data_IF_091064094053
#
_entry.id   IF_091064094053
#
_cell.length_a   1.000
_cell.length_b   1.000
_cell.length_c   1.000
_cell.angle_alpha   90.00
_cell.angle_beta   90.00
_cell.angle_gamma   90.00
#
_symmetry.space_group_name_H-M   'P 1'
#
loop_
_entity.id
_entity.type
_entity.pdbx_description
1 polymer ?
#
# COMPACT_ATOMS: atom_id res chain seq x y z
N UNK A 1 43.54 -15.22 2.64
CA UNK A 1 43.94 -15.85 1.77
C UNK A 1 42.84 -17.08 1.66
N UNK A 2 41.89 -17.21 2.16
CA UNK A 2 41.17 -18.12 2.02
C UNK A 2 39.62 -17.85 1.27
N UNK A 3 39.32 -17.02 0.60
CA UNK A 3 38.45 -16.94 -0.65
C UNK A 3 38.69 -17.68 -1.60
N UNK A 4 39.64 -18.36 -2.09
CA UNK A 4 39.37 -19.06 -3.18
C UNK A 4 38.89 -20.71 -4.18
N UNK A 5 38.36 -21.21 -2.56
CA UNK A 5 37.88 -22.57 -2.79
C UNK A 5 36.18 -22.43 -2.78
N UNK A 6 35.30 -22.05 -2.24
CA UNK A 6 34.49 -21.64 -2.97
C UNK A 6 33.68 -21.64 -4.10
N UNK A 7 34.31 -20.61 -4.69
CA UNK A 7 34.13 -20.12 -6.33
C UNK A 7 34.71 -20.99 -7.09
N UNK A 8 35.49 -22.08 -7.07
CA UNK A 8 35.75 -22.76 -8.06
C UNK A 8 34.74 -24.60 -7.71
N UNK A 9 34.08 -24.25 -6.58
CA UNK A 9 33.10 -25.57 -6.95
C UNK A 9 31.58 -25.62 -6.94
N UNK A 10 31.31 -24.11 -7.13
CA UNK A 10 30.21 -23.42 -7.70
C UNK A 10 30.26 -23.64 -9.53
N UNK A 11 31.55 -23.04 -10.37
CA UNK A 11 31.89 -23.26 -11.55
C UNK A 11 32.10 -24.57 -12.15
N UNK A 12 32.41 -25.74 -11.65
CA UNK A 12 32.55 -27.51 -12.01
C UNK A 12 30.90 -27.43 -11.93
N UNK A 13 29.99 -27.19 -11.23
CA UNK A 13 29.33 -27.89 -11.44
C UNK A 13 28.13 -26.54 -13.01
N UNK A 14 28.74 -25.65 -13.60
CA UNK A 14 28.23 -25.12 -14.52
C UNK A 14 29.14 -25.99 -15.65
N UNK A 15 29.75 -26.13 -15.38
CA UNK A 15 30.74 -27.15 -16.40
C UNK A 15 30.33 -28.73 -17.07
N UNK A 16 29.60 -29.22 -15.95
CA UNK A 16 29.51 -30.20 -16.04
C UNK A 16 28.06 -30.65 -16.32
N UNK A 17 27.30 -29.51 -16.54
CA UNK A 17 26.06 -29.99 -16.85
C UNK A 17 25.47 -29.34 -18.36
N UNK A 18 27.50 -28.93 -19.41
CA UNK A 18 27.39 -28.62 -20.08
C UNK A 18 27.66 -29.79 -21.69
N UNK A 19 27.61 -31.23 -21.06
CA UNK A 19 28.31 -32.22 -21.84
C UNK A 19 27.72 -33.50 -21.48
N UNK A 20 26.78 -34.35 -21.52
CA UNK A 20 25.70 -35.05 -21.19
C UNK A 20 24.07 -34.66 -22.14
N UNK A 21 24.05 -34.39 -23.49
CA UNK A 21 23.10 -34.38 -24.08
C UNK A 21 23.27 -34.37 -25.93
N UNK A 22 23.63 -35.61 -26.19
CA UNK A 22 23.46 -36.05 -27.95
C UNK A 22 21.94 -35.57 -28.22
N UNK A 23 21.24 -34.65 -29.15
CA UNK A 23 20.07 -34.68 -29.59
C UNK A 23 20.18 -33.82 -31.06
N UNK A 24 20.70 -34.44 -32.37
CA UNK A 24 20.83 -33.37 -33.28
C UNK A 24 19.18 -33.11 -33.08
N UNK A 25 19.57 -31.73 -33.22
CA UNK A 25 18.16 -30.66 -33.40
C UNK A 25 17.72 -30.65 -34.96
N UNK A 26 16.87 -30.70 -35.39
CA UNK A 26 16.66 -31.17 -36.52
C UNK A 26 16.17 -29.40 -36.66
N UNK A 27 16.08 -29.31 -38.30
CA UNK A 27 15.79 -27.72 -38.19
C UNK A 27 13.88 -27.47 -38.18
N UNK A 28 13.33 -28.63 -38.37
CA UNK A 28 11.70 -28.60 -37.51
C UNK A 28 12.12 -28.23 -36.08
N UNK A 29 12.94 -28.67 -35.24
CA UNK A 29 12.96 -28.86 -33.76
C UNK A 29 13.33 -26.98 -33.79
N UNK A 30 14.60 -26.40 -34.54
CA UNK A 30 14.91 -25.37 -34.30
C UNK A 30 13.67 -24.50 -35.06
N UNK A 31 12.88 -24.53 -36.08
CA UNK A 31 11.46 -23.70 -36.57
C UNK A 31 11.24 -23.60 -35.39
N UNK A 32 10.48 -24.49 -34.86
CA UNK A 32 9.18 -24.69 -33.77
C UNK A 32 9.96 -23.81 -32.15
N UNK A 33 11.36 -24.11 -31.97
CA UNK A 33 12.08 -23.38 -30.96
C UNK A 33 12.26 -21.61 -30.88
N UNK A 34 12.33 -21.66 -33.16
CA UNK A 34 11.95 -20.21 -32.90
C UNK A 34 10.85 -19.06 -32.43
N UNK A 35 9.85 -20.32 -33.24
CA UNK A 35 8.43 -19.82 -33.02
C UNK A 35 7.78 -19.54 -31.96
N UNK A 36 8.44 -20.72 -30.65
CA UNK A 36 7.77 -20.63 -29.21
C UNK A 36 8.71 -19.65 -28.79
N UNK A 37 9.89 -19.23 -29.08
CA UNK A 37 10.52 -18.36 -28.06
C UNK A 37 9.88 -16.59 -29.16
N UNK A 38 9.77 -16.07 -29.98
CA UNK A 38 9.82 -15.38 -30.20
C UNK A 38 8.17 -14.63 -30.27
N UNK A 39 6.78 -15.61 -30.48
CA UNK A 39 5.66 -15.27 -30.59
C UNK A 39 4.68 -15.50 -29.29
N UNK A 40 5.04 -16.97 -29.14
CA UNK A 40 4.68 -17.65 -28.02
C UNK A 40 4.80 -17.30 -26.24
N UNK A 41 6.13 -17.21 -26.33
CA UNK A 41 6.39 -17.20 -25.03
C UNK A 41 7.32 -15.44 -24.98
N UNK A 42 6.97 -14.39 -25.35
CA UNK A 42 7.31 -13.10 -25.74
C UNK A 42 8.86 -12.83 -25.18
N UNK A 43 9.37 -13.49 -26.26
CA UNK A 43 11.29 -13.25 -26.58
C UNK A 43 11.95 -14.07 -25.53
N UNK A 44 11.28 -15.02 -24.78
CA UNK A 44 11.85 -15.89 -23.91
C UNK A 44 12.45 -16.71 -24.68
N UNK A 45 13.19 -17.46 -24.68
CA UNK A 45 14.90 -18.61 -25.38
C UNK A 45 13.84 -20.00 -25.04
N UNK A 46 13.08 -20.44 -25.68
CA UNK A 46 12.53 -21.90 -25.16
C UNK A 46 13.77 -22.92 -25.88
N UNK A 47 13.54 -23.95 -24.92
CA UNK A 47 14.34 -25.50 -25.17
C UNK A 47 13.56 -26.43 -25.25
N UNK A 48 13.66 -27.52 -25.78
CA UNK A 48 13.03 -28.72 -25.68
C UNK A 48 13.94 -29.64 -24.58
N UNK A 49 13.06 -30.27 -23.63
CA UNK A 49 13.72 -31.79 -22.88
C UNK A 49 13.06 -32.90 -22.93
N UNK A 50 13.76 -34.25 -22.99
CA UNK A 50 13.07 -35.50 -22.77
C UNK A 50 12.97 -35.73 -21.60
N UNK A 51 13.39 -35.00 -20.34
CA UNK A 51 12.66 -35.51 -19.01
C UNK A 51 11.33 -35.00 -18.93
N UNK A 52 10.84 -35.82 -18.49
CA UNK A 52 9.16 -35.46 -17.92
C UNK A 52 9.39 -35.52 -16.85
N UNK A 53 9.35 -34.10 -16.09
CA UNK A 53 9.67 -33.57 -15.00
C UNK A 53 8.15 -31.87 -15.00
N UNK A 54 7.39 -32.21 -14.04
CA UNK A 54 6.68 -31.35 -13.31
C UNK A 54 7.18 -30.50 -12.01
N UNK A 55 7.34 -29.14 -12.17
CA UNK A 55 8.24 -28.12 -11.47
C UNK A 55 7.10 -28.20 -10.04
N UNK A 56 8.26 -29.13 -8.95
CA UNK A 56 7.66 -28.62 -7.50
C UNK A 56 7.59 -26.98 -6.93
N UNK A 57 6.43 -26.49 -6.85
CA UNK A 57 6.42 -24.85 -6.40
C UNK A 57 6.96 -25.11 -4.91
N UNK A 58 7.67 -26.17 -4.03
CA UNK A 58 8.32 -26.29 -2.72
C UNK A 58 9.96 -26.63 -3.23
N UNK A 59 10.13 -26.55 -4.65
CA UNK A 59 11.29 -26.93 -5.06
C UNK A 59 12.07 -25.71 -5.51
N UNK A 60 11.48 -24.60 -5.24
CA UNK A 60 11.52 -23.50 -6.16
C UNK A 60 11.81 -22.12 -4.91
N UNK A 61 13.35 -21.48 -5.20
CA UNK A 61 13.92 -20.83 -3.96
C UNK A 61 12.88 -19.57 -3.92
N UNK A 62 12.40 -19.06 -2.87
CA UNK A 62 11.72 -18.08 -2.02
C UNK A 62 12.26 -16.62 -2.56
N UNK A 63 11.29 -15.67 -2.82
CA UNK A 63 12.09 -14.59 -3.24
C UNK A 63 13.19 -14.34 -1.99
N UNK A 64 13.95 -13.77 -2.12
CA UNK A 64 14.32 -12.98 -0.69
C UNK A 64 14.21 -11.57 -0.30
N UNK A 65 13.84 -11.64 1.30
CA UNK A 65 13.34 -10.06 1.71
C UNK A 65 14.61 -9.12 1.89
N UNK A 66 14.49 -7.80 1.28
CA UNK A 66 15.53 -7.42 0.94
C UNK A 66 15.36 -6.01 2.12
N UNK A 67 16.28 -6.18 3.30
CA UNK A 67 16.23 -5.48 4.28
C UNK A 67 17.52 -4.46 3.97
N UNK A 68 17.98 -2.75 4.94
CA UNK A 68 18.88 -2.28 5.01
C UNK A 68 19.62 -1.95 6.18
N UNK A 69 18.90 -2.25 7.05
CA UNK A 69 19.37 -2.02 8.53
C UNK A 69 18.80 -3.81 9.22
N UNK A 70 19.81 -3.75 10.41
CA UNK A 70 18.74 -4.70 11.12
C UNK A 70 17.70 -4.12 12.04
N UNK A 71 17.49 -5.29 12.97
CA UNK A 71 16.00 -4.90 13.92
C UNK A 71 16.54 -3.50 15.03
N UNK A 72 17.86 -3.35 15.57
CA UNK A 72 18.19 -2.35 16.33
C UNK A 72 18.44 -1.27 15.40
N UNK A 73 18.01 -1.30 14.22
CA UNK A 73 18.03 0.09 12.99
C UNK A 73 19.72 0.13 12.51
N UNK A 74 20.57 -0.74 12.51
CA UNK A 74 22.03 -0.26 12.25
C UNK A 74 22.39 -1.12 10.55
N UNK A 75 23.01 0.02 9.88
CA UNK A 75 22.84 -0.89 8.48
C UNK A 75 23.91 -2.22 8.36
N UNK A 76 23.25 -2.97 7.48
CA UNK A 76 24.21 -4.32 7.23
C UNK A 76 24.75 -3.92 6.28
N UNK A 77 24.54 -3.01 5.54
CA UNK A 77 25.39 -2.81 3.99
C UNK A 77 25.27 -0.94 3.85
N UNK A 78 26.50 -0.83 4.71
CA UNK A 78 26.71 1.08 4.65
C UNK A 78 26.48 1.83 2.91
N UNK A 79 26.48 0.42 2.30
CA UNK A 79 26.66 1.33 0.21
C UNK A 79 24.82 1.38 0.37
N UNK A 80 24.19 0.22 1.12
CA UNK A 80 22.53 0.84 0.79
C UNK A 80 21.96 1.90 1.59
N UNK A 81 22.80 2.44 2.39
CA UNK A 81 22.55 3.55 2.91
C UNK A 81 21.79 4.89 2.12
N UNK A 82 20.87 5.11 2.05
CA UNK A 82 20.29 6.71 1.38
C UNK A 82 20.86 7.28 1.25
N UNK A 83 21.39 7.80 2.40
CA UNK A 83 22.03 9.12 3.12
C UNK A 83 21.03 10.46 3.20
N UNK A 84 19.57 9.94 3.62
CA UNK A 84 18.61 10.96 3.77
C UNK A 84 19.00 12.39 4.59
N UNK A 85 19.01 13.49 4.06
CA UNK A 85 19.12 14.70 5.17
C UNK A 85 17.83 14.74 6.35
N UNK A 86 19.15 15.40 7.46
CA UNK A 86 18.15 14.73 8.92
C UNK A 86 16.82 15.83 9.01
N UNK A 87 16.11 16.22 8.14
CA UNK A 87 14.94 17.32 8.21
C UNK A 87 14.03 16.11 7.63
N UNK A 88 15.00 15.58 6.86
CA UNK A 88 13.73 14.32 5.75
C UNK A 88 13.79 13.40 6.89
N UNK A 89 14.70 12.68 7.33
CA UNK A 89 14.56 11.89 8.26
C UNK A 89 13.76 12.04 9.73
N UNK A 90 13.88 13.32 10.04
CA UNK A 90 13.10 13.74 11.11
C UNK A 90 11.77 13.88 11.11
N UNK A 91 10.86 14.52 9.35
CA UNK A 91 10.04 14.35 9.22
C UNK A 91 9.35 13.26 8.77
N UNK A 92 9.96 12.12 8.48
CA UNK A 92 9.39 10.60 8.46
C UNK A 92 9.08 10.08 9.51
N UNK A 93 9.80 9.87 10.80
CA UNK A 93 9.63 9.59 12.35
C UNK A 93 8.42 10.66 12.94
N UNK A 94 8.63 11.80 12.30
CA UNK A 94 6.89 12.47 12.87
C UNK A 94 5.91 12.34 12.32
N UNK A 95 5.95 12.01 10.94
CA UNK A 95 4.29 11.67 10.43
C UNK A 95 4.24 10.54 10.66
N UNK A 96 5.10 9.22 10.93
CA UNK A 96 4.80 7.81 11.29
C UNK A 96 3.80 8.28 13.09
N UNK A 97 5.01 8.92 13.88
CA UNK A 97 3.89 9.04 15.12
C UNK A 97 2.80 9.64 15.42
N UNK A 98 2.99 10.71 14.32
CA UNK A 98 1.61 11.59 14.35
C UNK A 98 0.35 10.84 14.01
N UNK A 99 0.34 9.54 12.73
CA UNK A 99 -0.21 8.94 12.27
C UNK A 99 -0.78 7.83 13.78
N UNK A 100 0.53 7.43 14.40
CA UNK A 100 0.10 6.63 15.36
C UNK A 100 -0.89 7.19 16.61
N UNK A 101 -0.35 8.81 16.72
CA UNK A 101 -1.04 9.29 17.46
C UNK A 101 -2.88 9.54 17.51
N UNK A 102 -3.24 10.04 15.89
CA UNK A 102 -3.98 10.05 15.75
C UNK A 102 -4.69 8.79 15.53
N UNK A 103 -4.14 7.26 15.31
CA UNK A 103 -5.06 6.30 15.05
C UNK A 103 -5.67 5.98 16.43
N UNK A 104 -4.80 6.22 17.66
CA UNK A 104 -5.45 5.77 19.14
C UNK A 104 -6.51 6.81 19.33
N UNK A 105 -6.27 8.08 18.86
CA UNK A 105 -7.16 9.26 19.28
C UNK A 105 -9.03 8.79 18.56
N UNK A 106 -8.53 8.28 16.92
CA UNK A 106 -10.12 8.42 16.80
C UNK A 106 -10.70 6.76 16.49
N UNK A 107 -9.58 6.04 16.93
CA UNK A 107 -10.19 4.86 17.60
C UNK A 107 -11.11 4.62 18.55
N UNK A 108 -10.45 5.24 19.52
CA UNK A 108 -11.12 5.59 20.73
C UNK A 108 -12.39 6.53 20.81
N UNK A 109 -12.27 7.03 19.84
CA UNK A 109 -13.60 8.01 19.76
C UNK A 109 -14.57 6.87 18.77
N UNK A 110 -14.35 6.02 18.19
CA UNK A 110 -15.05 5.30 17.46
C UNK A 110 -15.73 4.52 19.10
N UNK A 111 -14.87 3.55 19.95
CA UNK A 111 -15.66 3.11 20.68
C UNK A 111 -16.62 3.76 21.63
N UNK A 112 -16.51 5.29 21.73
CA UNK A 112 -17.58 5.53 22.35
C UNK A 112 -18.80 6.35 21.58
N UNK A 113 -18.73 5.66 20.43
CA UNK A 113 -19.69 5.67 19.34
C UNK A 113 -19.97 7.43 18.58
N UNK A 114 -19.01 8.36 18.40
CA UNK A 114 -19.04 9.93 18.17
C UNK A 114 -18.51 9.18 16.64
N UNK A 115 -18.06 8.43 16.12
CA UNK A 115 -17.79 7.73 14.74
C UNK A 115 -17.92 6.75 14.23
N UNK A 116 -18.74 6.44 13.01
CA UNK A 116 -19.30 5.12 12.92
C UNK A 116 -18.30 3.87 12.59
N UNK A 117 -16.95 4.33 12.26
CA UNK A 117 -16.50 3.33 11.80
C UNK A 117 -14.78 3.82 11.78
N UNK A 118 -13.61 2.95 11.89
CA UNK A 118 -12.06 3.57 12.08
C UNK A 118 -11.27 2.12 11.82
N UNK A 119 -10.19 2.38 11.52
CA UNK A 119 -9.37 1.67 10.86
C UNK A 119 -7.91 2.16 11.36
N UNK A 120 -6.59 1.49 12.29
CA UNK A 120 -5.67 1.87 12.52
C UNK A 120 -4.79 1.56 11.42
N UNK A 121 -3.27 2.13 11.62
CA UNK A 121 -2.15 2.20 10.77
C UNK A 121 -0.98 1.39 11.47
N UNK A 122 -1.43 0.36 12.73
CA UNK A 122 -0.18 -0.55 13.31
C UNK A 122 0.15 -0.90 12.66
N UNK A 123 2.18 -0.74 12.56
CA UNK A 123 2.69 -1.76 12.05
C UNK A 123 3.03 -1.82 10.53
N UNK A 124 2.26 -0.46 10.33
CA UNK A 124 2.24 -0.77 8.53
C UNK A 124 2.42 0.95 8.28
N UNK A 125 3.01 1.67 9.15
CA UNK A 125 4.07 3.02 9.11
C UNK A 125 4.83 3.10 8.17
N UNK A 126 6.04 2.75 8.27
CA UNK A 126 7.25 2.62 7.64
C UNK A 126 6.33 2.25 6.08
N UNK A 127 5.78 1.26 5.77
CA UNK A 127 5.62 1.08 4.52
C UNK A 127 4.50 1.92 3.22
N UNK A 128 4.12 3.46 4.57
CA UNK A 128 3.50 4.03 3.75
C UNK A 128 4.31 5.74 3.88
N UNK A 129 5.01 5.68 4.78
CA UNK A 129 6.04 7.03 4.70
C UNK A 129 7.19 6.87 3.86
N UNK A 130 7.82 5.60 3.97
CA UNK A 130 8.61 4.94 3.32
C UNK A 130 8.34 5.18 2.31
N UNK A 131 7.46 4.61 1.54
CA UNK A 131 7.03 4.49 0.30
C UNK A 131 6.52 6.15 -0.67
N UNK A 132 6.10 6.66 0.09
CA UNK A 132 5.74 7.72 -0.45
C UNK A 132 6.68 9.30 -0.58
N UNK A 133 7.50 8.90 0.80
CA UNK A 133 9.03 9.94 0.39
C UNK A 133 9.48 9.65 -0.78
N UNK A 134 9.72 8.60 -1.17
CA UNK A 134 10.70 7.67 -2.65
C UNK A 134 9.83 8.38 -4.03
N UNK A 135 8.80 8.98 -3.94
CA UNK A 135 7.89 9.20 -4.94
C UNK A 135 7.74 11.28 -4.92
N UNK A 136 7.54 10.86 -6.51
CA UNK A 136 7.51 12.87 -6.52
C UNK A 136 5.84 12.83 -6.19
N UNK A 137 5.37 14.67 -5.65
CA UNK A 137 3.98 14.80 -5.10
C UNK A 137 3.14 14.82 -6.28
N UNK A 138 3.55 15.19 -7.57
CA UNK A 138 2.90 14.52 -8.56
C UNK A 138 2.36 13.20 -9.41
N UNK A 139 2.99 12.19 -8.55
CA UNK A 139 2.62 11.02 -9.01
C UNK A 139 1.38 10.60 -8.07
N UNK A 140 0.54 9.57 -9.00
CA UNK A 140 -0.67 9.60 -8.35
C UNK A 140 -1.03 8.26 -7.41
N UNK A 141 -1.72 8.41 -6.38
CA UNK A 141 -1.68 7.44 -5.45
C UNK A 141 -3.51 7.19 -5.85
N UNK A 142 -3.49 5.33 -5.69
CA UNK A 142 -5.04 4.86 -5.54
C UNK A 142 -4.32 3.83 -4.13
N UNK A 143 -5.08 3.85 -3.35
CA UNK A 143 -5.48 3.27 -1.87
C UNK A 143 -6.42 1.97 -1.78
N UNK A 144 -6.02 1.24 -1.19
CA UNK A 144 -7.51 0.44 -0.29
C UNK A 144 -8.05 0.89 0.61
N UNK A 145 -7.54 1.69 1.89
CA UNK A 145 -7.83 1.80 3.04
C UNK A 145 -7.42 2.34 4.14
N UNK A 146 -5.71 1.65 4.48
CA UNK A 146 -5.04 1.19 5.29
C UNK A 146 -3.89 2.54 4.79
N UNK A 147 -3.81 3.68 3.93
CA UNK A 147 -3.10 4.48 3.26
C UNK A 147 -2.60 5.96 3.81
N UNK A 148 -3.40 5.80 5.04
CA UNK A 148 -3.31 7.36 5.68
C UNK A 148 -2.13 7.75 6.29
N UNK A 149 -0.74 7.09 6.14
CA UNK A 149 0.33 7.55 6.13
C UNK A 149 0.88 8.31 4.85
N UNK A 150 0.80 7.95 3.64
CA UNK A 150 0.92 8.57 2.29
C UNK A 150 0.28 9.58 2.47
N UNK A 151 -0.94 10.13 2.70
CA UNK A 151 -1.81 11.66 3.16
C UNK A 151 -0.70 11.98 4.06
N UNK A 152 -0.54 11.89 5.07
CA UNK A 152 0.11 12.25 6.26
C UNK A 152 1.63 12.73 5.93
N UNK A 153 2.18 12.11 5.11
CA UNK A 153 3.58 12.32 4.26
C UNK A 153 3.43 13.44 3.63
N UNK A 154 2.19 13.46 2.43
CA UNK A 154 1.78 14.66 1.23
C UNK A 154 1.42 16.06 2.30
N UNK A 155 1.27 15.74 4.02
CA UNK A 155 0.96 17.04 4.24
C UNK A 155 -0.53 17.02 3.94
N UNK A 156 -1.01 16.52 3.95
CA UNK A 156 -2.92 16.39 4.00
C UNK A 156 -3.56 16.90 5.68
N UNK A 157 -4.15 17.64 5.23
CA UNK A 157 -4.37 18.73 7.15
C UNK A 157 -5.04 18.02 7.63
N UNK A 158 -4.44 18.04 9.38
CA UNK A 158 -5.06 17.07 10.00
C UNK A 158 -6.63 17.26 10.56
N UNK A 159 -7.18 18.01 10.43
CA UNK A 159 -8.61 18.27 10.32
C UNK A 159 -9.53 17.78 9.38
N UNK A 160 -8.51 17.45 7.93
CA UNK A 160 -9.89 16.85 7.08
C UNK A 160 -9.79 15.47 7.02
N UNK A 161 -8.57 14.68 7.77
CA UNK A 161 -8.83 13.32 8.45
C UNK A 161 -10.28 13.23 9.42
N UNK A 162 -10.20 13.97 9.77
CA UNK A 162 -11.17 14.31 11.08
C UNK A 162 -12.85 14.60 10.51
N UNK A 163 -12.63 15.81 9.49
CA UNK A 163 -13.79 15.96 9.06
C UNK A 163 -14.79 14.59 8.20
N UNK A 164 -13.99 14.14 7.45
CA UNK A 164 -14.30 12.66 6.10
C UNK A 164 -14.66 11.81 7.39
N UNK A 165 -14.14 11.29 8.58
CA UNK A 165 -14.55 10.59 9.71
C UNK A 165 -15.65 11.19 10.31
N UNK A 166 -16.20 12.31 10.89
CA UNK A 166 -17.18 12.72 11.22
C UNK A 166 -18.33 13.00 10.05
N UNK A 167 -17.63 12.95 9.16
CA UNK A 167 -18.86 13.24 7.50
C UNK A 167 -19.40 14.47 7.63
N UNK A 168 -18.86 15.34 8.51
CA UNK A 168 -19.51 16.84 8.24
C UNK A 168 -19.02 17.84 7.02
N UNK A 169 -19.49 18.87 7.05
CA UNK A 169 -20.09 19.75 6.09
C UNK A 169 -18.55 20.14 5.54
N UNK A 170 -17.53 20.29 6.28
CA UNK A 170 -15.80 20.55 5.84
C UNK A 170 -15.05 19.52 5.38
N UNK A 171 -15.12 18.11 5.15
CA UNK A 171 -15.24 17.27 4.28
C UNK A 171 -15.45 17.19 3.01
N UNK A 172 -14.37 17.11 2.00
CA UNK A 172 -14.13 17.10 1.28
C UNK A 172 -14.94 15.87 0.06
N UNK A 173 -14.88 14.81 0.93
CA UNK A 173 -15.85 13.91 0.48
C UNK A 173 -17.19 14.09 0.72
N UNK A 174 -17.77 15.27 1.04
CA UNK A 174 -19.37 16.01 1.88
C UNK A 174 -19.89 14.64 2.29
N UNK A 175 -19.50 13.71 3.33
CA UNK A 175 -19.66 12.98 4.07
C UNK A 175 -20.95 11.71 3.56
N UNK A 176 -20.27 11.58 2.39
CA UNK A 176 -20.99 10.92 1.34
C UNK A 176 -20.57 9.08 1.61
N UNK A 177 -19.21 8.87 2.31
CA UNK A 177 -18.39 7.78 2.32
C UNK A 177 -18.34 7.55 3.55
N UNK A 178 -17.88 5.94 4.32
CA UNK A 178 -17.89 5.35 5.44
C UNK A 178 -15.98 6.38 5.89
N UNK A 179 -16.21 6.46 7.31
CA UNK A 179 -14.88 6.87 7.98
C UNK A 179 -13.60 6.22 7.27
N UNK A 180 -12.70 6.62 6.93
CA UNK A 180 -11.23 5.94 6.83
C UNK A 180 -11.48 6.14 5.07
N UNK A 181 -12.56 6.77 4.56
CA UNK A 181 -12.53 6.70 3.27
C UNK A 181 -12.02 8.01 2.27
N UNK A 182 -10.73 7.98 2.40
CA UNK A 182 -9.78 9.90 2.90
C UNK A 182 -10.44 9.93 0.90
N UNK A 183 -9.85 10.70 0.77
CA UNK A 183 -9.34 11.41 -1.35
C UNK A 183 -9.02 12.70 -0.91
N UNK A 184 -8.25 13.32 -2.03
CA UNK A 184 -7.66 14.35 -1.99
C UNK A 184 -6.96 14.57 -4.12
N UNK A 185 -7.71 15.58 -4.70
CA UNK A 185 -6.97 16.30 -5.77
C UNK A 185 -5.71 16.67 -5.85
N UNK A 186 -5.59 17.64 -4.93
CA UNK A 186 -4.25 18.42 -4.23
C UNK A 186 -3.41 17.49 -4.40
N UNK A 187 -3.81 16.68 -3.49
CA UNK A 187 -2.32 15.58 -2.76
C UNK A 187 -2.16 14.54 -4.12
N UNK A 188 -2.77 14.48 -5.26
CA UNK A 188 -2.68 13.53 -6.23
C UNK A 188 -3.12 11.90 -5.22
N UNK A 189 -4.40 11.63 -4.79
CA UNK A 189 -4.52 10.86 -4.05
C UNK A 189 -6.38 10.42 -4.37
N UNK A 190 -6.36 9.66 -4.77
CA UNK A 190 -7.63 8.84 -5.43
C UNK A 190 -8.56 8.74 -4.00
N UNK A 191 -9.61 8.80 -4.35
CA UNK A 191 -10.73 8.63 -3.35
C UNK A 191 -10.84 7.15 -2.93
N UNK A 192 -10.83 6.65 -1.58
CA UNK A 192 -11.18 5.06 -1.29
C UNK A 192 -12.23 4.97 -1.62
N UNK A 193 -12.18 3.22 -2.39
CA UNK A 193 -14.06 3.03 -2.18
C UNK A 193 -13.76 1.29 -1.38
N UNK A 194 -14.56 1.18 -1.22
CA UNK A 194 -14.55 0.01 -0.17
C UNK A 194 -14.56 -1.22 -1.16
N UNK A 195 -14.88 -1.85 -2.25
CA UNK A 195 -14.96 -2.81 -3.03
C UNK A 195 -13.29 -2.87 -3.55
N UNK A 196 -12.78 -4.69 -2.78
CA UNK A 196 -11.21 -4.46 -2.38
C UNK A 196 -10.72 -4.68 -4.51
N UNK A 197 -9.69 -4.30 -4.46
CA UNK A 197 -8.93 -4.48 -5.71
C UNK A 197 -9.40 -3.93 -7.08
N UNK A 198 -11.07 -3.18 -7.18
CA UNK A 198 -11.05 -2.00 -8.16
C UNK A 198 -10.31 -1.21 -8.39
N UNK A 199 -9.50 -1.06 -8.01
CA UNK A 199 -8.88 0.20 -7.93
C UNK A 199 -7.14 0.18 -8.65
N UNK A 200 -6.90 -1.40 -8.60
CA UNK A 200 -5.87 -1.70 -9.14
C UNK A 200 -5.91 -1.63 -11.12
N UNK A 201 -6.86 -1.68 -11.43
CA UNK A 201 -7.05 -1.93 -13.20
C UNK A 201 -7.46 -0.14 -13.66
N UNK A 202 -8.39 0.35 -12.69
CA UNK A 202 -8.40 1.62 -12.39
C UNK A 202 -6.75 2.21 -12.76
N UNK A 203 -5.87 2.05 -11.82
CA UNK A 203 -4.36 2.71 -11.79
C UNK A 203 -3.90 2.40 -12.75
N UNK A 204 -4.18 1.17 -13.48
CA UNK A 204 -3.26 0.48 -14.94
C UNK A 204 -3.50 1.45 -15.82
N UNK A 205 -5.17 2.29 -16.05
CA UNK A 205 -5.54 3.14 -17.13
C UNK A 205 -5.33 4.30 -16.82
N UNK A 206 -4.82 5.02 -15.80
CA UNK A 206 -4.29 6.07 -15.52
C UNK A 206 -3.05 6.07 -15.57
N UNK A 207 -1.87 4.92 -15.59
CA UNK A 207 -0.65 4.67 -15.66
C UNK A 207 -0.82 4.53 -17.27
N UNK A 208 -1.42 4.06 -18.20
CA UNK A 208 -1.44 4.08 -19.78
C UNK A 208 -2.04 5.45 -19.75
N UNK A 209 -2.22 6.36 -19.61
CA UNK A 209 -2.50 7.71 -19.72
C UNK A 209 -1.66 8.44 -19.43
N UNK A 210 -0.95 8.63 -18.52
CA UNK A 210 0.54 9.03 -18.24
C UNK A 210 1.53 9.13 -19.40
N UNK A 211 1.39 7.51 -19.58
CA UNK A 211 2.68 7.07 -20.60
C UNK A 211 2.30 7.63 -22.20
N UNK A 212 0.74 7.78 -22.33
CA UNK A 212 0.77 8.41 -23.50
C UNK A 212 0.70 9.92 -23.53
N UNK A 213 1.10 10.46 -22.50
CA UNK A 213 1.04 12.06 -22.50
C UNK A 213 2.34 12.54 -22.47
N UNK A 214 2.91 11.03 -22.25
CA UNK A 214 4.26 11.45 -21.86
C UNK A 214 5.62 12.59 -20.42
N UNK A 215 4.32 12.65 -19.77
CA UNK A 215 4.51 13.28 -18.27
C UNK A 215 6.02 12.61 -17.80
N UNK A 216 6.07 11.53 -17.80
CA UNK A 216 7.19 11.01 -16.70
C UNK A 216 6.48 10.79 -15.63
N UNK A 217 5.10 11.06 -15.29
CA UNK A 217 4.65 10.93 -13.88
C UNK A 217 4.62 9.19 -13.97
N UNK A 218 4.61 8.44 -12.46
CA UNK A 218 4.07 6.96 -12.47
C UNK A 218 2.83 7.28 -11.26
N UNK A 219 2.36 6.20 -10.97
CA UNK A 219 1.15 5.66 -10.63
C UNK A 219 1.48 4.66 -9.37
N UNK A 220 1.29 4.64 -8.47
CA UNK A 220 1.21 3.56 -6.76
C UNK A 220 -0.07 3.30 -6.80
N UNK A 221 -0.17 1.84 -7.21
CA UNK A 221 -1.12 1.64 -6.43
C UNK A 221 -0.76 0.49 -4.98
N UNK A 222 -1.64 0.74 -3.71
CA UNK A 222 -1.35 -0.03 -2.56
C UNK A 222 -2.79 -0.85 -2.47
N UNK A 223 -2.16 -2.59 -2.03
CA UNK A 223 -3.13 -3.53 -1.59
C UNK A 223 -2.69 -4.20 -0.72
N UNK A 224 -3.56 -4.94 0.13
CA UNK A 224 -3.08 -6.20 0.90
C UNK A 224 -3.20 -7.22 0.27
N UNK A 225 -2.55 -8.47 0.62
CA UNK A 225 -2.09 -9.86 0.54
C UNK A 225 -3.67 -11.13 -0.07
N UNK A 226 -4.16 -9.95 0.90
CA UNK A 226 -6.33 -10.82 0.96
C UNK A 226 -6.68 -10.30 -0.18
N UNK A 227 -6.28 -8.81 -1.19
CA UNK A 227 -7.01 -8.73 -1.80
C UNK A 227 -6.62 -8.78 -3.17
N UNK A 228 -5.02 -9.08 -3.20
CA UNK A 228 -4.58 -9.60 -4.59
C UNK A 228 -5.31 -11.37 -4.82
N UNK A 229 -5.90 -11.68 -4.11
CA UNK A 229 -6.96 -12.64 -4.48
C UNK A 229 -8.03 -12.62 -5.20
N UNK A 230 -8.54 -11.51 -5.33
CA UNK A 230 -9.20 -11.13 -6.38
C UNK A 230 -9.14 -10.93 -7.49
N UNK A 231 -10.32 -11.12 -8.81
CA UNK A 231 -9.99 -11.40 -10.10
C UNK A 231 -9.26 -9.87 -10.77
N UNK A 232 -9.95 -8.82 -10.23
CA UNK A 232 -9.44 -7.45 -10.52
C UNK A 232 -7.67 -7.47 -10.34
N UNK A 233 -6.90 -7.91 -9.62
CA UNK A 233 -5.51 -8.03 -9.73
C UNK A 233 -4.92 -8.84 -10.57
N UNK A 234 -5.52 -9.90 -10.88
CA UNK A 234 -5.14 -10.05 -12.33
C UNK A 234 -4.87 -9.69 -13.69
N UNK A 235 -6.39 -9.05 -13.54
CA UNK A 235 -6.84 -8.19 -14.73
C UNK A 235 -5.34 -6.92 -14.86
N UNK A 236 -5.22 -6.53 -13.67
CA UNK A 236 -4.56 -5.12 -13.27
C UNK A 236 -2.56 -5.57 -13.86
N UNK A 237 -2.44 -6.85 -13.16
CA UNK A 237 -0.94 -7.32 -13.70
C UNK A 237 -1.14 -7.47 -14.73
N UNK A 238 -1.63 -8.85 -15.64
CA UNK A 238 -1.78 -8.39 -16.98
C UNK A 238 -1.57 -7.67 -17.89
N UNK A 239 -2.52 -6.31 -17.69
CA UNK A 239 -3.08 -5.26 -18.23
C UNK A 239 -1.13 -4.23 -18.24
N UNK A 240 -1.04 -4.14 -17.02
CA UNK A 240 0.21 -3.58 -17.04
C UNK A 240 1.12 -3.66 -17.80
N UNK A 241 2.09 -5.27 -17.52
CA UNK A 241 2.64 -5.54 -18.39
C UNK A 241 2.59 -5.70 -20.31
N UNK A 242 1.39 -5.93 -20.31
CA UNK A 242 1.14 -6.01 -21.91
C UNK A 242 1.28 -4.64 -22.85
N UNK A 243 0.84 -3.83 -21.96
CA UNK A 243 0.18 -1.96 -22.11
C UNK A 243 1.74 -1.14 -21.81
N UNK A 244 2.72 -2.35 -20.84
CA UNK A 244 4.00 -1.19 -20.40
C UNK A 244 3.78 -0.47 -19.71
N UNK A 245 2.98 -0.28 -18.74
CA UNK A 245 2.38 0.96 -17.89
C UNK A 245 3.44 1.59 -16.68
N UNK A 246 3.46 2.69 -16.67
CA UNK A 246 4.39 3.31 -15.80
C UNK A 246 3.96 3.34 -14.25
N UNK A 247 3.77 1.77 -13.85
CA UNK A 247 3.16 1.54 -12.46
C UNK A 247 4.03 0.76 -11.59
N UNK A 248 4.10 1.18 -10.13
CA UNK A 248 4.14 0.61 -8.85
C UNK A 248 3.22 -0.24 -8.45
N UNK A 249 2.88 -1.48 -8.20
CA UNK A 249 2.03 -2.71 -7.44
C UNK A 249 2.36 -2.32 -6.04
N UNK A 250 2.39 -2.08 -4.86
CA UNK A 250 2.80 -1.61 -3.64
C UNK A 250 1.79 -3.10 -3.15
N UNK A 251 2.39 -4.37 -2.67
CA UNK A 251 1.09 -4.91 -2.05
C UNK A 251 1.84 -5.01 -0.40
N UNK A 252 1.16 -4.79 0.68
CA UNK A 252 1.09 -4.87 1.99
C UNK A 252 0.82 -6.33 2.90
N UNK A 253 2.02 -7.11 2.71
CA UNK A 253 1.47 -8.53 2.98
C UNK A 253 1.59 -8.92 5.05
N UNK A 254 0.83 -8.30 5.57
CA UNK A 254 0.69 -8.47 7.10
C UNK A 254 0.41 -9.98 7.65
N UNK A 255 0.39 -10.85 6.77
CA UNK A 255 -0.23 -12.13 7.30
C UNK A 255 -1.54 -12.52 7.20
N UNK A 256 -2.64 -11.49 7.03
CA UNK A 256 -3.81 -11.72 7.37
C UNK A 256 -5.03 -10.75 6.70
N UNK A 257 -6.34 -11.52 6.14
CA UNK A 257 -7.03 -10.74 5.46
C UNK A 257 -8.33 -10.57 6.63
N UNK A 258 -8.59 -9.79 7.12
CA UNK A 258 -9.75 -9.66 8.37
C UNK A 258 -9.14 -11.21 9.53
N UNK A 259 -9.60 -12.27 9.05
CA UNK A 259 -9.60 -13.40 10.12
C UNK A 259 -8.33 -14.44 9.22
N UNK A 260 -8.91 -14.41 8.33
CA UNK A 260 -8.15 -15.68 6.88
C UNK A 260 -6.20 -15.53 7.15
N UNK A 261 -5.59 -16.38 7.41
CA UNK A 261 -4.11 -16.60 7.38
C UNK A 261 -3.80 -16.29 6.09
N UNK A 262 -2.95 -15.78 5.91
CA UNK A 262 -2.04 -16.44 4.20
C UNK A 262 -1.96 -17.92 4.20
N UNK A 263 -1.96 -18.80 4.66
CA UNK A 263 -2.02 -19.90 4.93
C UNK A 263 -3.16 -20.60 4.52
N UNK A 264 -4.34 -19.86 4.19
CA UNK A 264 -5.78 -20.08 3.91
C UNK A 264 -5.74 -19.31 2.44
N UNK A 265 -5.06 -18.36 2.44
CA UNK A 265 -5.04 -17.21 1.07
C UNK A 265 -4.38 -17.50 -0.45
N UNK A 266 -3.51 -18.21 -0.18
CA UNK A 266 -2.78 -18.91 -1.39
C UNK A 266 -1.56 -19.92 -1.08
N UNK A 267 -1.49 -20.82 -2.10
CA UNK A 267 -0.60 -21.39 -1.97
C UNK A 267 1.12 -21.59 -2.78
N UNK A 268 1.20 -20.27 -2.99
CA UNK A 268 2.21 -19.86 -3.81
C UNK A 268 3.60 -19.32 -2.55
N UNK A 269 4.16 -18.45 -3.07
CA UNK A 269 5.48 -18.01 -2.59
C UNK A 269 5.21 -16.43 -2.59
N UNK A 270 4.06 -16.25 -1.45
CA UNK A 270 3.23 -14.99 -1.45
C UNK A 270 2.73 -14.07 -2.88
N UNK A 271 2.96 -12.94 -2.45
CA UNK A 271 2.39 -12.24 -3.62
C UNK A 271 4.02 -11.46 -5.06
N UNK A 272 4.58 -11.69 -4.22
CA UNK A 272 6.06 -11.94 -5.45
C UNK A 272 6.16 -12.75 -6.11
N UNK A 273 5.63 -13.44 -5.41
CA UNK A 273 6.06 -14.88 -6.35
C UNK A 273 4.98 -14.90 -7.57
N UNK A 274 3.49 -14.39 -7.86
CA UNK A 274 3.12 -14.21 -8.69
C UNK A 274 3.32 -12.91 -9.65
N UNK A 275 4.27 -12.19 -9.46
CA UNK A 275 4.97 -11.06 -10.12
C UNK A 275 5.47 -11.72 -12.06
N UNK A 276 6.84 -12.63 -11.90
CA UNK A 276 7.66 -12.61 -12.97
C UNK A 276 6.22 -13.96 -14.01
N UNK A 277 5.64 -14.27 -13.03
CA UNK A 277 4.64 -14.49 -14.51
C UNK A 277 4.07 -14.21 -15.19
N UNK A 278 3.47 -13.04 -14.74
CA UNK A 278 2.97 -11.66 -15.78
C UNK A 278 3.76 -10.91 -16.21
N UNK A 279 5.19 -11.08 -15.75
CA UNK A 279 6.14 -10.32 -16.76
C UNK A 279 6.70 -9.28 -15.64
N UNK A 280 5.99 -8.52 -14.59
CA UNK A 280 6.41 -7.59 -13.64
C UNK A 280 7.92 -7.79 -13.53
N UNK A 281 8.58 -6.43 -13.38
CA UNK A 281 9.71 -6.42 -12.33
C UNK A 281 9.52 -6.64 -10.76
N UNK A 282 10.15 -7.67 -9.80
CA UNK A 282 9.51 -7.83 -8.70
C UNK A 282 10.67 -8.26 -7.57
N UNK A 283 9.77 -7.65 -6.26
CA UNK A 283 11.23 -7.37 -5.26
C UNK A 283 10.47 -7.70 -3.90
N UNK A 284 10.66 -8.38 -3.11
CA UNK A 284 10.31 -8.71 -2.06
C UNK A 284 10.82 -7.74 -0.90
N UNK A 285 10.69 -7.00 0.31
CA UNK A 285 11.13 -6.17 1.09
C UNK A 285 10.61 -6.18 2.43
N UNK A 286 11.85 -6.00 3.91
CA UNK A 286 11.17 -6.20 4.63
C UNK A 286 10.17 -4.70 5.04
N UNK A 287 9.07 -4.52 5.13
CA UNK A 287 7.72 -3.74 5.56
C UNK A 287 8.17 -2.87 6.49
N UNK A 288 9.21 -3.46 7.74
CA UNK A 288 9.38 -2.74 8.84
C UNK A 288 10.72 -2.38 9.02
N UNK A 289 11.63 -2.17 7.86
CA UNK A 289 12.88 -1.29 7.36
C UNK A 289 12.09 -0.05 6.62
N UNK A 290 12.11 1.22 7.22
CA UNK A 290 11.49 2.41 6.43
C UNK A 290 12.46 2.37 5.30
N UNK A 291 14.30 2.09 5.36
CA UNK A 291 15.15 2.32 4.68
C UNK A 291 15.03 1.73 3.30
N UNK A 292 14.14 0.00 3.65
CA UNK A 292 14.20 -0.72 3.11
C UNK A 292 13.05 -0.53 1.63
N UNK A 293 11.82 -0.01 2.54
CA UNK A 293 10.89 0.66 1.76
C UNK A 293 10.98 1.83 0.88
N UNK A 294 11.90 2.66 1.47
CA UNK A 294 12.43 3.78 0.70
C UNK A 294 13.32 3.50 -0.70
N UNK A 295 14.65 2.73 -0.28
CA UNK A 295 15.34 2.64 -1.63
C UNK A 295 14.56 1.36 -2.44
N UNK A 296 13.77 0.81 -2.09
CA UNK A 296 12.73 -0.11 -3.15
C UNK A 296 11.85 0.75 -4.08
N UNK A 297 11.36 1.30 -3.35
CA UNK A 297 10.04 2.25 -3.82
C UNK A 297 10.46 3.04 -4.68
N UNK A 298 11.91 4.09 -4.51
CA UNK A 298 12.65 5.04 -5.22
C UNK A 298 13.27 3.90 -6.51
N UNK A 299 13.85 3.31 -6.60
CA UNK A 299 14.29 2.14 -7.29
C UNK A 299 12.96 1.66 -8.52
N UNK A 300 11.87 1.82 -7.92
CA UNK A 300 11.45 0.85 -8.33
C UNK A 300 10.18 2.26 -9.43
N UNK A 301 10.01 3.44 -9.23
CA UNK A 301 9.69 4.97 -9.18
C UNK A 301 10.95 4.79 -10.50
N UNK A 302 12.33 4.84 -10.46
CA UNK A 302 13.01 5.04 -11.64
C UNK A 302 12.27 4.56 -12.97
N UNK A 303 12.51 2.94 -12.54
CA UNK A 303 12.00 1.88 -13.37
C UNK A 303 10.33 2.14 -13.97
N UNK A 304 9.68 2.02 -13.00
CA UNK A 304 8.01 2.25 -13.81
C UNK A 304 8.41 3.71 -14.72
N UNK A 305 8.70 4.76 -14.73
CA UNK A 305 8.90 5.76 -15.44
C UNK A 305 9.85 5.52 -16.77
N UNK A 306 10.30 4.42 -17.12
CA UNK A 306 10.75 3.75 -18.22
C UNK A 306 9.89 3.00 -18.84
N UNK A 307 8.46 2.62 -18.26
CA UNK A 307 7.36 2.02 -18.57
C UNK A 307 7.58 0.47 -18.25
N UNK A 308 7.98 0.06 -17.50
CA UNK A 308 8.70 -0.91 -16.26
C UNK A 308 7.96 -1.38 -15.36
N UNK A 309 6.53 -1.77 -15.39
CA UNK A 309 5.64 -1.90 -14.32
C UNK A 309 6.91 -2.99 -13.29
N UNK A 310 6.03 -2.38 -12.09
CA UNK A 310 7.11 -2.98 -10.90
C UNK A 310 5.74 -3.17 -9.98
N UNK A 311 6.33 -4.81 -9.26
CA UNK A 311 5.67 -5.48 -7.68
C UNK A 311 6.61 -4.99 -6.78
N UNK A 312 6.17 -4.77 -5.62
CA UNK A 312 6.68 -4.83 -4.33
C UNK A 312 6.13 -5.34 -3.56
N UNK A 313 6.34 -6.32 -2.80
CA UNK A 313 5.36 -7.15 -2.08
C UNK A 313 6.93 -6.94 -0.41
N UNK A 314 5.99 -5.89 0.47
CA UNK A 314 6.29 -5.12 1.48
C UNK A 314 5.90 -6.49 2.78
N UNK A 315 6.74 -7.42 3.10
CA UNK A 315 6.26 -7.63 4.73
C UNK A 315 5.99 -7.09 5.72
N UNK A 316 5.13 -7.30 6.48
CA UNK A 316 4.70 -6.66 7.82
C UNK A 316 3.99 -7.49 8.61
N UNK A 317 3.59 -6.88 9.74
CA UNK A 317 2.46 -7.39 10.61
C UNK A 317 1.62 -6.61 11.07
N UNK A 318 0.12 -6.82 10.83
CA UNK A 318 -1.14 -5.90 11.37
C UNK A 318 -0.77 -6.06 12.73
N UNK A 319 -0.54 -4.96 13.43
CA UNK A 319 -0.74 -5.01 14.74
C UNK A 319 -2.03 -4.64 15.40
N UNK A 320 -2.93 -3.94 15.15
CA UNK A 320 -3.89 -3.69 15.23
C UNK A 320 -4.91 -4.35 14.74
N UNK A 321 -6.03 -4.31 15.27
CA UNK A 321 -7.71 -5.15 14.54
C UNK A 321 -7.53 -4.76 13.16
N UNK A 322 -8.18 -5.36 12.66
CA UNK A 322 -8.22 -5.38 11.34
C UNK A 322 -9.65 -3.99 11.07
N UNK A 323 -9.94 -3.69 12.05
CA UNK A 323 -11.18 -2.39 12.29
C UNK A 323 -11.71 -2.15 13.45
N UNK A 324 -12.69 -1.23 13.31
CA UNK A 324 -13.11 -0.68 15.00
C UNK A 324 -14.24 -2.00 14.94
N UNK A 325 -14.66 -2.98 13.74
CA UNK A 325 -15.83 -3.98 13.69
C UNK A 325 -15.44 -5.35 13.75
N UNK A 326 -13.95 -5.46 13.93
CA UNK A 326 -13.26 -6.77 14.44
C UNK A 326 -12.55 -7.22 15.71
N UNK A 327 -12.87 -8.43 16.37
CA UNK A 327 -11.95 -8.24 17.66
C UNK A 327 -10.69 -9.96 17.03
N UNK A 328 -9.61 -9.09 17.09
CA UNK A 328 -8.65 -10.15 16.49
C UNK A 328 -8.20 -11.35 17.52
N UNK A 329 -8.87 -11.08 18.79
CA UNK A 329 -8.24 -12.06 20.03
C UNK A 329 -9.01 -13.29 19.63
N UNK A 330 -10.11 -13.15 18.53
CA UNK A 330 -10.97 -14.45 18.21
C UNK A 330 -9.78 -15.21 17.25
N UNK A 331 -8.61 -14.97 16.74
CA UNK A 331 -7.94 -15.90 15.65
C UNK A 331 -6.59 -15.59 15.59
N UNK A 332 -6.29 -14.77 16.39
CA UNK A 332 -4.84 -14.34 17.12
C UNK A 332 -4.35 -14.43 17.79
N UNK A 333 -3.06 -15.04 18.52
CA UNK A 333 -2.66 -15.34 19.66
C UNK A 333 -2.03 -14.00 20.12
N UNK A 334 -2.47 -13.65 21.38
CA UNK A 334 -1.77 -12.68 22.11
C UNK A 334 -0.38 -12.27 21.84
N UNK A 335 0.54 -13.70 22.28
CA UNK A 335 1.37 -13.65 22.51
C UNK A 335 2.56 -13.78 20.85
N UNK A 336 1.38 -13.58 19.91
CA UNK A 336 2.57 -13.36 18.29
C UNK A 336 2.47 -11.65 18.25
N UNK A 337 1.40 -11.45 18.78
CA UNK A 337 1.01 -9.65 18.74
C UNK A 337 2.03 -9.32 19.66
N UNK A 338 2.79 -9.49 20.44
CA UNK A 338 3.35 -9.02 21.57
C UNK A 338 5.06 -9.04 20.85
N UNK A 339 5.20 -10.27 20.22
CA UNK A 339 6.45 -10.34 19.87
C UNK A 339 6.83 -9.27 18.72
N UNK A 340 5.79 -9.16 18.13
CA UNK A 340 6.06 -8.33 16.92
C UNK A 340 5.84 -7.01 17.24
N UNK A 341 5.30 -6.56 18.76
CA UNK A 341 5.49 -5.37 19.29
C UNK A 341 6.69 -5.06 19.88
N UNK A 342 7.31 -6.00 20.39
CA UNK A 342 8.71 -5.94 20.99
C UNK A 342 9.93 -5.89 20.77
N UNK A 343 9.89 -6.65 19.38
CA UNK A 343 10.72 -7.03 18.83
C UNK A 343 11.20 -6.20 17.50
N UNK A 344 10.50 -6.49 17.00
CA UNK A 344 10.77 -5.00 15.34
C UNK A 344 9.09 -4.39 15.16
N UNK A 345 9.19 -3.38 15.63
CA UNK A 345 8.13 -2.41 15.70
C UNK A 345 9.07 -1.09 14.62
N UNK A 346 8.68 -0.68 12.94
CA UNK A 346 8.67 0.22 12.88
C UNK A 346 9.20 1.41 12.97
N UNK A 347 8.10 2.21 13.97
CA UNK A 347 8.20 3.24 14.83
C UNK A 347 9.93 3.15 15.61
N UNK A 348 9.79 1.83 16.20
CA UNK A 348 11.10 2.12 17.18
C UNK A 348 12.25 1.96 16.62
N UNK A 349 12.15 1.18 15.83
CA UNK A 349 14.01 0.54 14.87
C UNK A 349 13.97 1.99 14.05
N UNK A 350 13.63 2.87 13.32
CA UNK A 350 13.66 4.00 13.34
C UNK A 350 14.47 5.32 14.25
N UNK A 351 13.45 5.29 14.98
CA UNK A 351 13.72 5.90 16.57
C UNK A 351 15.13 5.19 16.75
N UNK A 352 15.60 4.47 17.01
CA UNK A 352 16.86 4.04 17.32
C UNK A 352 17.93 4.70 16.04
N UNK A 353 17.79 4.51 15.06
CA UNK A 353 18.29 5.28 14.03
C UNK A 353 18.66 6.73 14.16
N UNK A 354 17.81 7.42 14.43
CA UNK A 354 17.69 9.04 14.57
C UNK A 354 18.67 9.44 16.06
N UNK A 355 18.52 8.52 16.82
CA UNK A 355 19.30 8.54 18.25
C UNK A 355 20.52 8.49 17.97
N UNK A 356 21.38 7.58 17.48
CA UNK A 356 22.41 7.16 16.93
C UNK A 356 22.97 8.76 16.30
N UNK A 357 22.25 9.33 15.47
CA UNK A 357 22.82 10.40 14.65
C UNK A 357 22.64 11.18 15.78
N UNK A 358 22.09 11.46 16.61
CA UNK A 358 22.07 12.93 17.46
C UNK A 358 21.03 13.27 16.85
N UNK A 359 20.17 12.90 16.35
CA UNK A 359 19.03 13.63 15.85
C UNK A 359 17.87 14.03 16.61
N UNK A 360 17.52 13.14 17.18
CA UNK A 360 16.33 12.72 18.24
C UNK A 360 16.97 12.43 19.55
N UNK A 361 16.24 12.57 20.59
CA UNK A 361 16.50 11.83 21.84
C UNK A 361 14.86 12.06 22.50
N UNK A 362 14.84 11.60 23.98
CA UNK A 362 13.98 11.32 24.81
C UNK A 362 13.13 12.78 24.79
N UNK A 363 13.54 13.55 25.49
CA UNK A 363 12.72 15.21 25.16
C UNK A 363 12.35 15.62 24.39
N UNK A 364 12.91 15.56 23.01
CA UNK A 364 12.21 15.75 21.44
C UNK A 364 11.13 14.87 21.83
N UNK A 365 11.64 13.92 22.14
CA UNK A 365 10.25 12.77 21.64
C UNK A 365 9.00 13.04 22.64
N UNK A 366 9.13 13.54 23.65
CA UNK A 366 8.13 14.19 24.80
C UNK A 366 7.46 14.86 23.99
N UNK A 367 8.39 16.00 24.04
CA UNK A 367 7.66 17.49 23.34
C UNK A 367 6.38 17.31 21.93
N UNK A 368 7.73 16.50 21.21
CA UNK A 368 6.63 16.15 19.95
C UNK A 368 5.05 15.17 20.58
N UNK A 369 5.63 14.43 20.68
CA UNK A 369 4.16 13.54 21.44
C UNK A 369 3.10 14.82 21.71
N UNK A 370 3.36 15.04 22.79
CA UNK A 370 2.71 15.70 23.26
C UNK A 370 1.54 17.29 22.67
N UNK A 371 2.62 17.27 21.99
CA UNK A 371 2.21 18.32 20.93
C UNK A 371 1.29 18.15 20.02
N UNK A 372 1.74 17.08 19.09
CA UNK A 372 0.72 15.87 18.63
C UNK A 372 -0.18 15.78 19.12
N UNK A 373 -0.40 15.29 19.94
CA UNK A 373 -1.47 15.01 21.00
C UNK A 373 -2.80 16.21 20.71
N UNK A 374 -2.00 17.43 21.10
CA UNK A 374 -2.76 18.30 21.31
C UNK A 374 -3.33 19.05 19.97
N UNK A 375 -2.86 18.97 18.81
CA UNK A 375 -3.51 19.50 17.68
C UNK A 375 -4.05 18.26 17.40
N UNK A 376 -4.28 17.19 17.17
CA UNK A 376 -5.48 16.28 16.66
C UNK A 376 -6.85 16.41 18.02
N UNK A 377 -6.22 16.60 19.03
CA UNK A 377 -7.63 16.83 19.57
C UNK A 377 -8.37 17.98 19.46
N UNK A 378 -6.95 19.02 19.51
CA UNK A 378 -8.02 20.68 18.93
C UNK A 378 -8.73 20.34 17.90
N UNK A 379 -8.32 19.47 16.55
CA UNK A 379 -8.92 19.57 15.29
C UNK A 379 -10.27 18.69 15.52
N UNK A 380 -9.83 17.59 16.15
CA UNK A 380 -10.87 16.55 16.60
C UNK A 380 -12.56 17.17 17.02
N UNK A 381 -11.97 18.03 18.35
CA UNK A 381 -12.75 18.86 19.06
C UNK A 381 -13.63 19.74 17.82
N UNK A 382 -12.76 20.66 16.96
CA UNK A 382 -13.49 21.09 15.98
C UNK A 382 -14.19 20.48 14.57
N UNK A 383 -14.10 19.68 14.69
CA UNK A 383 -14.87 18.65 13.40
C UNK A 383 -16.30 18.14 14.21
N UNK A 384 -16.18 17.58 15.34
CA UNK A 384 -17.49 17.43 16.05
C UNK A 384 -18.36 18.12 16.57
N UNK A 385 -17.58 19.64 16.03
CA UNK A 385 -19.02 21.21 16.29
C UNK A 385 -19.63 21.16 15.06
N UNK A 386 -18.71 20.82 14.10
CA UNK A 386 -19.19 20.74 12.51
C UNK A 386 -20.70 20.40 12.03
N UNK A 387 -21.19 20.93 11.66
CA UNK A 387 -22.38 20.40 10.78
C UNK A 387 -22.59 19.81 9.95
N UNK A 388 -23.36 18.46 9.89
CA UNK A 388 -23.04 18.29 8.48
C UNK A 388 -23.83 18.87 7.11
N UNK A 389 -23.32 18.89 5.92
CA UNK A 389 -24.20 19.63 4.94
C UNK A 389 -26.29 19.36 4.65
N UNK A 390 -26.65 20.21 4.33
CA UNK A 390 -27.86 20.08 4.14
C UNK A 390 -28.33 19.21 3.73
N UNK A 391 -29.79 17.73 4.40
CA UNK A 391 -30.00 16.82 3.68
C UNK A 391 -30.00 16.48 2.36
N UNK A 392 -30.54 17.98 1.60
CA UNK A 392 -30.52 17.69 -0.21
C UNK A 392 -29.61 16.98 -0.67
N UNK A 393 -28.34 17.29 -0.35
CA UNK A 393 -26.78 17.28 -0.97
C UNK A 393 -26.62 15.61 -1.17
N UNK A 394 -27.59 14.82 -0.41
CA UNK A 394 -27.22 13.60 -1.20
C UNK A 394 -27.90 13.11 -2.66
N UNK A 395 -28.73 14.02 -3.03
CA UNK A 395 -28.92 14.03 -4.58
C UNK A 395 -27.66 14.68 -5.43
N UNK A 396 -26.83 15.56 -5.04
CA UNK A 396 -25.51 16.12 -5.89
C UNK A 396 -24.43 14.90 -6.15
N UNK A 397 -24.06 15.78 -7.22
CA UNK A 397 -22.41 14.99 -7.81
C UNK A 397 -23.17 13.50 -8.15
N UNK A 398 -24.16 12.46 -8.42
CA UNK A 398 -24.60 11.84 -8.71
C UNK A 398 -24.07 11.50 -10.35
N UNK A 399 -24.27 13.16 -10.83
CA UNK A 399 -24.18 13.22 -12.15
C UNK A 399 -23.76 14.51 -11.97
N UNK A 400 -22.68 15.03 -12.87
CA UNK A 400 -22.39 16.52 -13.20
C UNK A 400 -23.55 17.50 -13.32
N UNK A 401 -24.58 17.00 -13.79
CA UNK A 401 -25.82 18.07 -13.73
C UNK A 401 -26.91 17.25 -12.97
N UNK A 402 -27.48 17.68 -11.89
CA UNK A 402 -28.84 16.83 -11.48
C UNK A 402 -29.82 16.78 -12.35
N UNK A 403 -30.36 15.49 -12.86
CA UNK A 403 -31.27 14.88 -14.22
C UNK A 403 -32.96 15.22 -12.91
N UNK A 404 -33.35 15.70 -14.20
CA UNK A 404 -34.78 16.50 -13.57
C UNK A 404 -35.70 14.97 -12.60
N UNK A 405 -35.74 14.05 -12.77
CA UNK A 405 -35.86 12.71 -11.88
C UNK A 405 -35.17 12.78 -10.39
N UNK A 406 -33.75 12.99 -10.64
CA UNK A 406 -33.18 13.25 -9.06
C UNK A 406 -33.66 14.91 -8.68
N UNK A 407 -33.84 15.79 -9.60
CA UNK A 407 -34.46 16.82 -8.41
C UNK A 407 -35.70 16.97 -8.35
N UNK A 408 -36.81 16.14 -8.93
CA UNK A 408 -38.32 15.78 -8.54
C UNK A 408 -37.94 15.18 -7.14
N UNK A 409 -37.03 14.07 -7.28
CA UNK A 409 -36.67 13.45 -5.59
C UNK A 409 -36.49 14.23 -4.35
N UNK A 410 -35.64 15.50 -5.23
CA UNK A 410 -35.51 16.33 -3.99
C UNK A 410 -36.32 16.86 -3.53
N UNK A 411 -37.12 17.77 -4.52
CA UNK A 411 -38.43 18.34 -4.20
C UNK A 411 -39.22 17.66 -3.45
N UNK A 412 -39.14 16.48 -3.68
CA UNK A 412 -40.18 15.60 -2.34
C UNK A 412 -39.84 15.25 -0.86
N UNK A 413 -38.40 15.33 -1.17
CA UNK A 413 -38.18 15.17 0.00
C UNK A 413 -37.85 16.40 0.97
N UNK A 414 -37.90 17.55 0.51
CA UNK A 414 -38.07 19.14 1.08
C UNK A 414 -39.49 19.15 1.59
N UNK A 415 -40.41 18.61 0.64
CA UNK A 415 -41.79 18.99 1.31
C UNK A 415 -41.97 17.56 2.21
N UNK A 416 -41.31 16.20 2.15
CA UNK A 416 -41.53 15.43 3.12
C UNK A 416 -40.60 16.40 4.67
N UNK A 417 -39.47 16.42 4.35
CA UNK A 417 -39.34 17.45 5.44
C UNK A 417 -39.77 18.37 6.60
N UNK A 418 -40.72 19.42 5.37
CA UNK A 418 -41.38 20.48 5.75
C UNK A 418 -42.85 19.72 6.69
N UNK A 419 -43.29 18.52 6.20
CA UNK A 419 -44.00 18.03 6.99
C UNK A 419 -43.92 17.27 8.73
N UNK A 420 -42.99 16.33 8.18
CA UNK A 420 -42.66 15.13 9.20
C UNK A 420 -41.04 15.51 9.58
N UNK A 421 -40.37 16.62 9.54
CA UNK A 421 -38.72 16.82 9.91
C UNK A 421 -38.96 16.83 11.62
N UNK A 422 -39.63 16.91 12.26
CA UNK A 422 -39.74 16.56 13.66
C UNK A 422 -39.38 15.05 14.10
N UNK A 423 -39.19 14.04 12.78
CA UNK A 423 -39.18 12.71 13.12
C UNK A 423 -37.64 12.55 12.84
N UNK A 424 -37.14 13.67 12.15
CA UNK A 424 -35.28 13.54 11.44
C UNK A 424 -34.65 14.11 12.17
N UNK A 425 -33.25 14.16 12.41
CA UNK A 425 -32.19 14.58 13.23
C UNK A 425 -31.68 15.96 12.86
N UNK A 426 -32.94 17.06 12.26
CA UNK A 426 -32.74 18.32 11.38
C UNK A 426 -31.31 19.28 11.92
N UNK A 427 -31.39 18.74 13.37
CA UNK A 427 -30.92 19.74 14.18
C UNK A 427 -28.95 19.50 13.83
N UNK A 428 -28.87 18.55 13.27
CA UNK A 428 -27.26 18.22 13.38
C UNK A 428 -26.88 18.45 11.55
N UNK A 429 -27.74 19.00 10.97
CA UNK A 429 -27.50 19.56 9.26
C UNK A 429 -27.53 21.03 9.00
N UNK A 430 -26.54 21.50 8.22
CA UNK A 430 -27.33 22.67 8.18
C UNK A 430 -28.32 22.91 7.42
N UNK A 431 -29.17 24.18 7.57
CA UNK A 431 -30.33 24.70 7.37
C UNK A 431 -30.50 24.60 6.04
#
# INVERSE_FOLDING_TARGET
MSMNLALRAGLRRQILLGRLYSTQTTSADEFRLSEYSEKYLGHRKARFTEKLEIVDPSSVEPFPIYRVTDTDGEFINPENDPKLPKETAVKMYKDMTKLNTMDKILYDSQRQGRISFYMTNFGEEANHVGSAAALEDTDLIYGQYREAGVLMWRNFPLEQFMHQCYGNAEDYGKGKQMPVHYGSAEHNFVTISSPLTTQMPQAVGSAYAFKRDGSGRVVVVYFGDGAASEGDAHAAFNFAATLKCPIIFFCRNNGYAISTPTTEQYGGDGIAGKGPGYGLHTIRVDGNDLFAVYNATKYARELAAQNKPVLIEAMTYRLGHHSTSDDSTAYRKASEVAEWTEKDYPILRFRRYLERNGWWNDEDDKAWIAQVRKDVLKHFTAAEKVKNLPVDELFNDVYAEVPKHLQKQKAELKEHLAKYGEHYPLNKFQS
#
